data_IF_809547740572
#
_entry.id   IF_809547740572
#
_cell.length_a   1.000
_cell.length_b   1.000
_cell.length_c   1.000
_cell.angle_alpha   90.00
_cell.angle_beta   90.00
_cell.angle_gamma   90.00
#
_symmetry.space_group_name_H-M   'P 1'
#
loop_
_entity.id
_entity.type
_entity.pdbx_description
1 polymer ?
#
# COMPACT_ATOMS: atom_id res chain seq x y z
N UNK A 1 38.94 -58.67 11.06
CA UNK A 1 37.72 -57.89 11.56
C UNK A 1 37.74 -56.31 12.43
N UNK A 2 39.15 -56.42 13.57
CA UNK A 2 39.03 -55.14 14.18
C UNK A 2 39.94 -54.25 13.52
N UNK A 3 40.29 -54.27 12.40
CA UNK A 3 40.67 -52.88 11.64
C UNK A 3 40.31 -52.47 11.11
N UNK A 4 38.85 -53.49 10.44
CA UNK A 4 37.89 -52.82 9.64
C UNK A 4 37.04 -51.68 10.29
N UNK A 5 36.58 -52.32 11.21
CA UNK A 5 35.41 -52.01 12.56
C UNK A 5 36.24 -50.60 12.95
N UNK A 6 37.50 -50.18 12.99
CA UNK A 6 38.42 -48.97 13.39
C UNK A 6 38.54 -48.25 11.97
N UNK A 7 38.60 -48.69 11.03
CA UNK A 7 38.31 -47.43 9.49
C UNK A 7 36.81 -47.11 10.04
N UNK A 8 36.33 -47.97 9.68
CA UNK A 8 34.53 -47.05 9.89
C UNK A 8 34.20 -46.43 10.95
N UNK A 9 34.52 -46.84 12.06
CA UNK A 9 34.61 -45.14 13.01
C UNK A 9 35.28 -44.53 13.04
N UNK A 10 36.44 -44.01 12.38
CA UNK A 10 37.36 -43.16 12.28
C UNK A 10 36.60 -42.31 10.77
N UNK A 11 35.79 -42.75 9.92
CA UNK A 11 35.36 -42.64 8.63
C UNK A 11 33.84 -42.12 9.31
N UNK A 12 33.01 -42.65 10.36
CA UNK A 12 32.07 -41.83 10.84
C UNK A 12 32.79 -40.57 11.35
N UNK A 13 33.65 -40.78 11.81
CA UNK A 13 33.93 -39.50 12.92
C UNK A 13 34.33 -38.22 12.03
N UNK A 14 35.17 -38.05 10.99
CA UNK A 14 35.41 -37.69 9.81
C UNK A 14 33.77 -37.02 8.78
N UNK A 15 33.63 -37.96 8.94
CA UNK A 15 32.17 -37.53 8.04
C UNK A 15 31.53 -36.42 8.94
N UNK A 16 31.51 -36.53 10.24
CA UNK A 16 30.43 -36.26 11.66
C UNK A 16 31.20 -34.69 11.77
N UNK A 17 32.62 -34.49 11.54
CA UNK A 17 33.35 -33.70 11.69
C UNK A 17 32.98 -32.66 10.65
N UNK A 18 33.36 -33.51 9.47
CA UNK A 18 32.44 -32.35 8.03
C UNK A 18 31.45 -31.99 8.11
N UNK A 19 30.73 -32.95 8.70
CA UNK A 19 29.26 -31.92 8.46
C UNK A 19 28.88 -31.29 9.44
N UNK A 20 29.55 -30.99 10.44
CA UNK A 20 29.61 -29.92 11.87
C UNK A 20 30.12 -29.14 11.33
N UNK A 21 31.40 -29.05 10.63
CA UNK A 21 32.02 -27.96 9.95
C UNK A 21 30.75 -26.95 8.52
N UNK A 22 30.47 -27.91 8.33
CA UNK A 22 29.60 -27.79 6.99
C UNK A 22 28.30 -26.90 7.71
N UNK A 23 27.52 -27.75 8.88
CA UNK A 23 26.34 -27.43 9.22
C UNK A 23 26.65 -25.77 10.39
N UNK A 24 27.75 -25.40 10.53
CA UNK A 24 28.15 -24.59 11.47
C UNK A 24 28.54 -23.45 10.60
N UNK A 25 29.18 -23.84 9.11
CA UNK A 25 29.63 -22.75 8.60
C UNK A 25 28.14 -21.82 7.57
N UNK A 26 27.22 -23.10 7.16
CA UNK A 26 26.07 -22.91 6.48
C UNK A 26 24.76 -23.05 6.78
N UNK A 27 24.65 -24.01 7.87
CA UNK A 27 23.75 -24.56 8.78
C UNK A 27 22.78 -22.93 9.82
N UNK A 28 23.96 -22.44 10.19
CA UNK A 28 23.27 -21.33 10.40
C UNK A 28 23.14 -20.00 9.38
N UNK A 29 22.31 -20.90 8.16
CA UNK A 29 22.00 -20.40 7.04
C UNK A 29 21.91 -18.71 7.01
N UNK A 30 23.28 -18.21 6.42
CA UNK A 30 23.18 -16.49 6.36
C UNK A 30 22.63 -16.30 7.48
N UNK A 31 23.48 -15.74 8.91
CA UNK A 31 22.91 -14.65 9.58
C UNK A 31 23.23 -13.47 8.42
N UNK A 32 22.67 -12.99 7.34
CA UNK A 32 22.98 -12.26 6.54
C UNK A 32 23.32 -10.84 7.29
N UNK A 33 24.10 -10.13 7.81
CA UNK A 33 24.45 -8.92 8.34
C UNK A 33 23.22 -8.55 7.91
N UNK A 34 21.95 -7.76 9.40
CA UNK A 34 21.10 -7.04 8.76
C UNK A 34 21.21 -6.31 7.64
N UNK A 35 20.93 -6.43 6.77
CA UNK A 35 21.05 -5.25 5.51
C UNK A 35 20.66 -4.37 5.51
N UNK A 36 22.14 -3.23 5.98
CA UNK A 36 21.48 -1.80 6.54
C UNK A 36 20.21 -1.54 5.71
N UNK A 37 19.27 -1.44 6.42
CA UNK A 37 18.17 -0.77 5.80
C UNK A 37 18.01 0.05 4.69
N UNK A 38 19.18 0.82 4.72
CA UNK A 38 19.20 1.77 3.71
C UNK A 38 19.12 1.15 1.71
N UNK A 39 19.76 -0.09 2.29
CA UNK A 39 19.43 -1.20 0.73
C UNK A 39 18.28 -1.85 0.06
N UNK A 40 17.79 -1.72 0.74
CA UNK A 40 16.38 -2.21 0.24
C UNK A 40 15.77 -1.45 -0.97
N UNK A 41 16.09 -1.90 -2.21
CA UNK A 41 15.71 -1.52 -3.10
C UNK A 41 14.25 -0.93 -3.58
N UNK A 42 13.18 -0.91 -2.33
CA UNK A 42 12.20 -0.41 -1.74
C UNK A 42 12.19 1.09 -1.54
N UNK A 43 12.86 1.81 -2.45
CA UNK A 43 12.64 3.15 -2.47
C UNK A 43 11.17 3.25 -3.30
N UNK A 44 10.44 3.62 -2.39
CA UNK A 44 9.09 4.49 -2.91
C UNK A 44 9.66 6.03 -3.06
N UNK A 45 9.21 6.21 -4.11
CA UNK A 45 9.19 8.16 -4.15
C UNK A 45 8.86 8.80 -3.27
N UNK A 46 9.92 9.85 -2.44
CA UNK A 46 9.19 10.64 -1.17
C UNK A 46 7.81 11.14 -1.10
N UNK A 47 7.52 11.64 -2.57
CA UNK A 47 6.45 11.59 -3.33
C UNK A 47 5.72 11.24 -3.96
N UNK A 48 4.36 11.19 -4.41
CA UNK A 48 3.94 10.75 -5.81
C UNK A 48 3.44 9.65 -6.08
N UNK A 49 3.73 9.13 -5.18
CA UNK A 49 3.46 7.45 -5.14
C UNK A 49 2.50 7.27 -6.16
N UNK A 50 2.48 6.44 -7.31
CA UNK A 50 1.02 5.54 -8.28
C UNK A 50 1.11 4.11 -7.82
N UNK A 51 0.36 3.64 -8.58
CA UNK A 51 -0.32 2.09 -8.27
C UNK A 51 0.88 1.15 -8.75
N UNK A 52 1.52 1.86 -10.19
CA UNK A 52 2.30 0.96 -10.61
C UNK A 52 4.74 1.15 -9.70
N UNK A 53 4.09 2.30 -8.98
CA UNK A 53 5.31 1.81 -8.05
C UNK A 53 4.58 0.94 -6.83
N UNK A 54 3.74 0.89 -6.35
CA UNK A 54 3.26 -0.42 -5.71
C UNK A 54 3.61 -1.42 -6.13
N UNK A 55 3.29 -1.73 -7.36
CA UNK A 55 3.76 -3.10 -8.17
C UNK A 55 4.89 -3.05 -7.90
N UNK A 56 6.15 -2.61 -8.35
CA UNK A 56 7.16 -2.45 -8.35
C UNK A 56 8.35 -3.25 -6.98
N UNK A 57 7.48 -3.02 -5.75
CA UNK A 57 7.63 -3.43 -4.77
C UNK A 57 8.46 -5.01 -4.93
N UNK A 58 9.51 -4.40 -3.91
CA UNK A 58 10.26 -6.03 -3.48
C UNK A 58 10.98 -6.51 -2.40
N UNK A 59 10.14 -7.61 -2.14
CA UNK A 59 10.18 -7.86 -0.05
C UNK A 59 11.45 -9.10 -0.07
N UNK A 60 12.39 -8.79 0.71
CA UNK A 60 13.22 -9.74 1.59
C UNK A 60 12.28 -10.85 2.33
N UNK A 61 12.73 -12.40 1.68
CA UNK A 61 11.74 -13.56 2.36
C UNK A 61 12.50 -13.59 3.72
N UNK A 62 11.58 -13.65 4.94
CA UNK A 62 11.49 -14.42 6.17
C UNK A 62 11.42 -16.02 6.62
N UNK A 63 11.63 -16.68 7.45
CA UNK A 63 11.22 -17.96 7.74
C UNK A 63 10.03 -18.08 8.59
N UNK A 64 9.60 -16.99 9.31
CA UNK A 64 8.31 -16.15 9.72
C UNK A 64 7.71 -15.45 9.46
N UNK A 65 7.77 -15.57 7.54
CA UNK A 65 7.35 -13.91 7.03
C UNK A 65 5.54 -14.64 6.96
N UNK A 66 4.87 -13.26 6.71
CA UNK A 66 3.32 -13.58 5.98
C UNK A 66 3.44 -14.26 4.50
N UNK A 67 2.28 -14.95 4.58
CA UNK A 67 2.19 -15.49 3.36
C UNK A 67 2.33 -14.92 1.68
N UNK A 68 3.23 -15.25 1.01
CA UNK A 68 3.33 -14.43 0.58
C UNK A 68 1.94 -13.98 -0.68
N UNK A 69 1.55 -15.08 -0.91
CA UNK A 69 0.04 -14.84 -1.95
C UNK A 69 -0.92 -13.84 -1.28
N UNK A 70 -0.98 -13.60 0.06
CA UNK A 70 -1.56 -12.59 0.61
C UNK A 70 -1.37 -11.57 0.58
N UNK A 71 -0.02 -11.23 0.76
CA UNK A 71 0.84 -9.78 0.13
C UNK A 71 0.76 -9.77 -0.95
N UNK A 72 0.43 -10.41 -1.86
CA UNK A 72 0.46 -10.17 -2.90
C UNK A 72 -0.73 -9.43 -3.62
N UNK A 73 -1.54 -10.43 -3.11
CA UNK A 73 -3.28 -10.09 -3.21
C UNK A 73 -3.71 -8.49 -2.92
N UNK A 74 -2.64 -8.04 -1.30
CA UNK A 74 -3.22 -6.72 -0.73
C UNK A 74 -2.62 -5.89 -1.39
N UNK A 75 -1.44 -5.95 -2.03
CA UNK A 75 -0.52 -4.99 -3.08
C UNK A 75 -1.00 -4.57 -3.89
N UNK A 76 -1.77 -5.69 -4.66
CA UNK A 76 -2.20 -5.48 -5.99
C UNK A 76 -3.62 -5.16 -5.64
N UNK A 77 -4.60 -4.77 -4.60
CA UNK A 77 -5.22 -3.56 -4.38
C UNK A 77 -5.24 -2.86 -3.79
N UNK A 78 -4.22 -2.21 -2.71
CA UNK A 78 -3.92 -1.02 -2.70
C UNK A 78 -2.90 -0.37 -4.12
N UNK A 79 -2.67 -1.04 -4.60
CA UNK A 79 -2.22 0.15 -6.23
C UNK A 79 -3.31 0.58 -7.05
N UNK A 80 -4.23 -0.50 -7.01
CA UNK A 80 -5.22 -0.06 -7.97
C UNK A 80 -6.20 1.12 -7.16
N UNK A 81 -6.64 1.11 -5.64
CA UNK A 81 -7.09 1.89 -5.13
C UNK A 81 -5.80 3.40 -5.03
N UNK A 82 -4.57 2.90 -5.32
CA UNK A 82 -3.56 4.44 -5.07
C UNK A 82 -4.12 5.19 -6.79
N UNK A 83 -4.11 4.23 -8.26
CA UNK A 83 -4.76 4.85 -9.04
C UNK A 83 -6.11 5.15 -9.02
N UNK A 84 -6.93 4.37 -8.46
CA UNK A 84 -7.75 5.26 -8.48
C UNK A 84 -8.04 7.07 -7.73
N UNK A 85 -7.30 6.62 -6.43
CA UNK A 85 -7.58 8.08 -6.27
C UNK A 85 -6.47 8.99 -6.63
N UNK A 86 -5.81 8.81 -7.21
CA UNK A 86 -4.94 9.54 -8.34
C UNK A 86 -5.39 10.61 -9.58
N UNK A 87 -6.47 9.41 -10.16
CA UNK A 87 -7.59 9.76 -10.85
C UNK A 87 -8.45 11.07 -10.53
N UNK A 88 -8.78 10.68 -9.26
CA UNK A 88 -10.12 11.61 -8.51
C UNK A 88 -9.31 13.28 -8.12
N UNK A 89 -8.26 13.00 -7.97
CA UNK A 89 -6.69 14.05 -7.32
C UNK A 89 -6.63 14.98 -8.83
N UNK A 90 -6.42 14.42 -10.02
CA UNK A 90 -6.43 14.95 -11.21
C UNK A 90 -7.24 15.84 -11.76
N UNK A 91 -8.46 15.09 -11.34
CA UNK A 91 -9.87 15.93 -12.10
C UNK A 91 -10.44 16.92 -11.26
N UNK A 92 -10.14 16.51 -10.33
CA UNK A 92 -10.27 17.87 -9.05
C UNK A 92 -8.97 18.99 -9.36
N UNK A 93 -8.33 18.74 -9.50
CA UNK A 93 -7.42 19.77 -10.03
C UNK A 93 -7.42 20.47 -10.85
N UNK A 94 -7.93 19.73 -12.43
CA UNK A 94 -8.22 19.98 -14.08
C UNK A 94 -9.54 21.60 -13.47
N UNK A 95 -10.16 20.58 -12.79
CA UNK A 95 -11.74 21.69 -12.77
C UNK A 95 -11.56 22.93 -12.19
N UNK A 96 -10.44 22.95 -11.02
CA UNK A 96 -10.13 24.30 -9.88
C UNK A 96 -9.11 24.92 -10.97
N UNK A 97 -8.26 24.34 -12.00
CA UNK A 97 -7.49 25.33 -12.70
C UNK A 97 -8.66 26.16 -13.87
N UNK A 98 -9.65 24.84 -14.25
CA UNK A 98 -10.77 25.69 -15.30
C UNK A 98 -11.44 26.72 -14.49
N UNK A 99 -11.69 26.88 -13.27
CA UNK A 99 -12.35 27.82 -12.58
C UNK A 99 -11.34 29.42 -12.22
N UNK A 100 -10.30 28.78 -12.31
CA UNK A 100 -9.31 29.85 -12.01
C UNK A 100 -8.75 30.69 -12.84
N UNK A 101 -9.19 29.59 -14.04
CA UNK A 101 -8.53 30.79 -15.28
C UNK A 101 -9.94 31.32 -15.78
N UNK A 102 -11.27 30.98 -15.22
CA UNK A 102 -12.21 31.84 -15.75
C UNK A 102 -12.34 32.74 -14.54
N UNK A 103 -11.95 33.01 -13.39
CA UNK A 103 -11.85 34.59 -12.44
C UNK A 103 -10.69 35.13 -12.93
N UNK A 104 -9.14 34.44 -13.13
CA UNK A 104 -8.48 35.20 -13.66
C UNK A 104 -8.25 35.63 -15.33
N UNK A 105 -9.53 35.25 -16.21
CA UNK A 105 -9.35 36.14 -17.21
C UNK A 105 -10.56 37.18 -17.39
N UNK A 106 -11.13 37.74 -15.85
CA UNK A 106 -11.37 38.97 -15.71
C UNK A 106 -10.71 39.89 -15.24
N UNK A 107 -9.39 39.93 -15.78
CA UNK A 107 -8.48 41.05 -14.99
C UNK A 107 -8.73 42.68 -15.67
N UNK A 108 -9.93 43.16 -16.01
CA UNK A 108 -10.27 44.62 -15.65
C UNK A 108 -11.50 44.86 -15.45
N UNK A 109 -11.91 44.89 -14.26
CA UNK A 109 -13.15 46.01 -14.27
C UNK A 109 -12.89 46.55 -13.17
N UNK A 110 -12.57 48.40 -14.14
CA UNK A 110 -12.69 49.67 -13.67
C UNK A 110 -13.67 49.86 -12.38
N UNK A 111 -13.29 50.28 -11.31
CA UNK A 111 -14.38 51.13 -10.43
C UNK A 111 -15.73 51.20 -10.93
N UNK A 112 -16.34 50.86 -11.15
CA UNK A 112 -18.00 51.29 -11.05
C UNK A 112 -18.49 50.25 -10.43
N UNK A 113 -18.92 50.67 -9.10
CA UNK A 113 -20.48 50.34 -8.53
C UNK A 113 -21.76 49.49 -8.89
N UNK A 114 -22.20 49.00 -7.46
CA UNK A 114 -23.44 48.53 -7.44
C UNK A 114 -24.00 47.67 -7.57
N UNK A 115 -24.39 46.47 -6.61
CA UNK A 115 -25.15 45.36 -6.60
C UNK A 115 -24.98 44.32 -5.59
N UNK A 116 -26.15 44.16 -4.94
CA UNK A 116 -26.05 43.60 -3.49
C UNK A 116 -25.79 41.84 -3.93
N UNK A 117 -24.84 41.32 -2.83
CA UNK A 117 -24.03 40.23 -2.74
C UNK A 117 -25.19 38.51 -3.20
N UNK A 118 -24.99 37.72 -3.56
CA UNK A 118 -26.07 36.95 -3.64
C UNK A 118 -25.05 35.67 -3.61
N UNK A 119 -23.75 35.35 -2.70
CA UNK A 119 -23.49 33.81 -2.39
C UNK A 119 -24.08 32.98 -1.45
N UNK A 120 -25.02 33.20 -0.64
CA UNK A 120 -25.78 32.48 -0.08
C UNK A 120 -26.54 31.10 -0.50
N UNK A 121 -27.32 31.46 -1.60
CA UNK A 121 -28.00 30.54 -2.05
C UNK A 121 -27.64 29.27 -2.55
N UNK A 122 -26.41 29.27 -3.06
CA UNK A 122 -25.86 28.23 -3.71
C UNK A 122 -24.96 27.45 -2.70
N UNK A 123 -24.49 27.80 -1.23
CA UNK A 123 -23.97 26.72 -0.47
C UNK A 123 -24.94 26.00 0.32
N UNK A 124 -26.01 26.96 0.61
CA UNK A 124 -27.00 26.18 1.45
C UNK A 124 -27.57 24.86 0.37
N UNK A 125 -28.10 24.83 -1.02
CA UNK A 125 -28.25 23.82 -1.77
C UNK A 125 -27.06 22.70 -1.85
N UNK A 126 -25.76 23.49 -1.44
CA UNK A 126 -24.67 21.88 -1.67
C UNK A 126 -24.87 21.39 -0.40
N UNK A 127 -24.83 22.11 1.17
CA UNK A 127 -24.77 21.40 2.31
C UNK A 127 -26.52 20.77 2.41
N UNK A 128 -27.49 20.76 1.88
CA UNK A 128 -28.67 20.23 2.07
C UNK A 128 -27.98 18.91 0.72
N UNK A 129 -27.23 19.03 0.25
CA UNK A 129 -27.36 17.53 -1.09
C UNK A 129 -26.59 16.74 -0.41
N UNK A 130 -25.33 17.23 0.42
CA UNK A 130 -24.27 16.45 1.53
C UNK A 130 -25.22 15.65 2.69
N UNK A 131 -26.20 16.39 3.14
CA UNK A 131 -26.97 16.02 4.42
C UNK A 131 -27.81 14.79 3.74
N UNK A 132 -28.18 15.18 2.58
CA UNK A 132 -29.62 14.00 2.33
C UNK A 132 -28.76 12.91 1.64
N UNK A 133 -27.76 12.76 0.90
CA UNK A 133 -26.74 11.41 1.13
C UNK A 133 -26.30 10.91 1.78
N UNK A 134 -25.63 11.45 3.08
CA UNK A 134 -25.37 10.83 4.35
C UNK A 134 -26.32 10.26 5.05
N UNK A 135 -27.50 9.97 4.79
CA UNK A 135 -28.78 9.56 5.30
C UNK A 135 -29.00 8.65 4.58
N UNK A 136 -29.49 8.73 3.23
CA UNK A 136 -29.45 7.28 1.99
C UNK A 136 -28.19 6.18 2.60
N UNK A 137 -27.15 6.41 3.26
CA UNK A 137 -26.01 5.60 3.35
C UNK A 137 -25.95 5.03 4.80
N UNK A 138 -26.67 5.93 5.73
CA UNK A 138 -26.92 5.43 7.09
C UNK A 138 -27.79 4.32 7.08
N UNK A 139 -29.00 4.55 6.30
CA UNK A 139 -30.40 3.27 5.88
C UNK A 139 -29.61 2.49 5.75
N UNK A 140 -28.63 2.42 4.73
CA UNK A 140 -28.05 1.20 4.23
C UNK A 140 -27.47 0.45 4.88
N UNK A 141 -27.18 0.29 6.34
CA UNK A 141 -26.54 0.21 7.18
C UNK A 141 -27.19 -0.87 8.37
N UNK A 142 -28.47 -0.10 7.98
CA UNK A 142 -29.08 -0.99 9.73
C UNK A 142 -29.90 -2.47 8.56
N UNK A 143 -29.56 -2.31 7.80
CA UNK A 143 -30.03 -4.02 6.76
C UNK A 143 -28.78 -4.65 6.65
N UNK A 144 -28.27 -4.93 8.25
CA UNK A 144 -27.25 -6.14 8.39
C UNK A 144 -27.47 -7.59 7.56
N UNK A 145 -26.73 -8.17 7.05
CA UNK A 145 -26.84 -9.47 6.25
C UNK A 145 -27.58 -10.44 7.13
N UNK A 146 -28.39 -10.66 7.04
CA UNK A 146 -29.71 -11.94 7.44
C UNK A 146 -29.07 -12.75 7.82
N UNK A 147 -27.89 -13.38 9.35
CA UNK A 147 -27.40 -14.11 9.87
C UNK A 147 -28.13 -15.31 10.48
N UNK A 148 -29.44 -15.81 10.02
CA UNK A 148 -30.33 -16.57 10.65
C UNK A 148 -30.14 -17.77 9.95
N UNK A 149 -29.36 -18.82 10.56
CA UNK A 149 -29.95 -20.00 11.01
C UNK A 149 -29.95 -20.97 9.44
N UNK A 150 -28.46 -21.87 9.76
CA UNK A 150 -28.27 -23.04 9.14
C UNK A 150 -27.76 -23.98 10.52
N UNK A 151 -28.67 -24.69 10.98
CA UNK A 151 -28.48 -25.34 11.74
C UNK A 151 -29.07 -26.93 11.49
#
# INVERSE_FOLDING_TARGET
>A
MQTLLLYLLIMALVAAVIYALVWFVFGRGEELPPIEPDTTLTRLPSSGISGDDVRALRFQQTLRGYKQSEVDWALARLAREVDDLRTVIADLREREQVSRSAVGGAGDPGPALDGPSAPIAVETAREQRVHDAAQVDSAAWEEGPDTSGER
#
